data_IF_199155192420
#
_entry.id   IF_199155192420
#
_cell.length_a   1.000
_cell.length_b   1.000
_cell.length_c   1.000
_cell.angle_alpha   90.00
_cell.angle_beta   90.00
_cell.angle_gamma   90.00
#
_symmetry.space_group_name_H-M   'P 1'
#
loop_
_entity.id
_entity.type
_entity.pdbx_description
1 polymer ?
#
# COMPACT_ATOMS: atom_id res chain seq x y z
N UNK A 1 -5.39 43.65 44.26
CA UNK A 1 -4.87 43.40 43.06
C UNK A 1 -4.85 42.18 42.77
N UNK A 2 -5.41 41.96 41.44
CA UNK A 2 -5.46 40.66 40.80
C UNK A 2 -4.10 40.12 39.93
N UNK A 3 -3.73 39.06 40.61
CA UNK A 3 -2.64 38.20 40.42
C UNK A 3 -1.92 38.38 39.03
N UNK A 4 -3.24 38.11 38.31
CA UNK A 4 -3.31 38.53 36.77
C UNK A 4 -2.37 39.79 36.22
N UNK A 5 -2.87 41.02 36.99
CA UNK A 5 -2.64 42.31 36.22
C UNK A 5 -1.04 42.60 36.76
N UNK A 6 -0.81 42.13 37.86
CA UNK A 6 0.68 42.16 38.31
C UNK A 6 1.23 41.46 37.25
N UNK A 7 1.15 40.34 37.30
CA UNK A 7 1.84 39.26 36.28
C UNK A 7 1.82 40.21 34.88
N UNK A 8 0.95 40.56 34.19
CA UNK A 8 0.63 41.59 33.16
C UNK A 8 1.40 42.44 33.04
N UNK A 9 1.75 43.67 34.14
CA UNK A 9 2.58 44.63 34.37
C UNK A 9 4.15 44.26 34.72
N UNK A 10 4.64 42.95 35.03
CA UNK A 10 5.85 42.22 35.09
C UNK A 10 6.35 42.19 33.96
N UNK A 11 5.70 41.22 32.54
CA UNK A 11 5.84 40.86 31.74
C UNK A 11 5.68 41.38 30.36
N UNK A 12 5.51 42.79 30.75
CA UNK A 12 5.11 44.16 29.70
C UNK A 12 6.27 44.48 28.71
N UNK A 13 7.75 44.56 29.54
CA UNK A 13 8.77 44.69 28.40
C UNK A 13 9.44 43.29 27.85
N UNK A 14 8.97 42.03 27.86
CA UNK A 14 9.20 40.74 27.52
C UNK A 14 7.76 40.22 26.37
N UNK A 15 7.01 40.97 26.68
CA UNK A 15 5.76 40.20 25.51
C UNK A 15 6.04 39.73 24.08
N UNK A 16 6.72 40.42 23.67
CA UNK A 16 7.21 40.20 22.09
C UNK A 16 8.10 38.96 22.00
N UNK A 17 8.93 38.83 23.15
CA UNK A 17 9.42 37.80 22.70
C UNK A 17 8.90 36.60 23.25
N UNK A 18 7.90 36.36 24.23
CA UNK A 18 7.00 35.47 24.49
C UNK A 18 6.04 35.26 23.52
N UNK A 19 5.97 35.86 23.14
CA UNK A 19 4.96 36.00 21.59
C UNK A 19 5.25 35.14 20.87
N UNK A 20 7.01 35.55 20.24
CA UNK A 20 7.51 34.59 19.33
C UNK A 20 8.21 33.62 20.22
N UNK A 21 8.50 33.12 21.22
CA UNK A 21 8.40 31.85 22.10
C UNK A 21 7.32 30.99 21.49
N UNK A 22 6.04 31.37 21.90
CA UNK A 22 5.19 30.67 21.73
C UNK A 22 4.48 30.93 20.13
N UNK A 23 5.17 31.18 19.09
CA UNK A 23 4.77 31.02 17.67
C UNK A 23 5.74 30.02 17.50
N UNK A 24 7.12 29.95 17.52
CA UNK A 24 7.99 29.12 17.41
C UNK A 24 7.50 27.71 17.97
N UNK A 25 7.11 27.19 19.09
CA UNK A 25 6.72 26.13 19.72
C UNK A 25 5.42 25.97 18.52
N UNK A 26 4.53 26.31 18.67
CA UNK A 26 3.86 26.13 17.56
C UNK A 26 3.83 25.39 16.61
N UNK A 27 4.24 26.66 15.60
CA UNK A 27 5.16 25.82 14.42
C UNK A 27 5.94 24.56 14.49
N UNK A 28 6.78 24.55 15.95
CA UNK A 28 7.37 22.98 15.98
C UNK A 28 6.56 22.18 16.34
N UNK A 29 5.74 22.14 16.82
CA UNK A 29 4.56 20.72 17.12
C UNK A 29 3.78 20.45 15.86
N UNK A 30 3.31 21.62 14.99
CA UNK A 30 3.00 21.68 13.69
C UNK A 30 3.70 21.10 12.67
N UNK A 31 4.97 21.46 12.71
CA UNK A 31 6.20 20.57 11.59
C UNK A 31 6.23 19.22 12.35
N UNK A 32 6.33 18.83 13.28
CA UNK A 32 6.87 17.24 13.76
C UNK A 32 5.48 16.79 13.28
N UNK A 33 4.07 16.98 13.88
CA UNK A 33 3.02 16.73 13.41
C UNK A 33 2.51 16.12 12.04
N UNK A 34 3.22 17.70 11.17
CA UNK A 34 3.03 16.94 9.75
C UNK A 34 3.98 16.00 9.32
N UNK A 35 5.32 15.89 9.79
CA UNK A 35 6.65 15.21 9.25
C UNK A 35 6.19 13.83 10.09
N UNK A 36 5.56 13.84 11.06
CA UNK A 36 4.80 12.04 11.59
C UNK A 36 3.94 11.66 10.36
N UNK A 37 2.81 12.10 10.38
CA UNK A 37 1.82 12.11 9.22
C UNK A 37 2.33 11.94 7.87
N UNK A 38 2.83 12.69 7.13
CA UNK A 38 3.35 12.38 5.82
C UNK A 38 5.09 12.03 5.60
N UNK A 39 5.89 12.11 6.45
CA UNK A 39 6.81 11.98 6.35
C UNK A 39 7.76 10.18 6.77
N UNK A 40 7.11 9.79 8.18
CA UNK A 40 7.39 8.61 9.18
C UNK A 40 6.27 7.29 8.44
N UNK A 41 5.35 7.87 7.93
CA UNK A 41 4.53 6.87 7.18
C UNK A 41 5.13 6.48 5.93
N UNK A 42 5.56 7.18 5.27
CA UNK A 42 6.39 7.39 3.71
C UNK A 42 7.65 6.23 3.79
N UNK A 43 8.16 6.19 5.37
CA UNK A 43 9.42 5.64 5.61
C UNK A 43 9.18 3.82 5.86
N UNK A 44 8.54 3.26 5.16
CA UNK A 44 8.01 2.12 5.40
C UNK A 44 8.64 1.21 4.62
N UNK A 45 9.08 1.40 3.80
CA UNK A 45 9.77 0.88 2.42
C UNK A 45 11.28 1.09 2.58
N UNK A 46 11.41 -0.18 3.69
CA UNK A 46 12.68 -0.37 3.18
C UNK A 46 12.81 -2.00 2.57
N UNK A 47 13.66 -1.79 1.26
CA UNK A 47 13.89 -3.09 1.02
C UNK A 47 14.65 -4.10 2.11
N UNK A 48 13.79 -5.27 2.40
CA UNK A 48 14.68 -6.13 3.47
C UNK A 48 15.46 -6.89 2.52
N UNK A 49 16.85 -5.84 3.55
CA UNK A 49 17.74 -6.13 2.47
C UNK A 49 18.84 -6.70 3.67
N UNK A 50 18.64 -7.23 4.78
CA UNK A 50 19.49 -8.04 5.70
C UNK A 50 18.75 -9.13 6.50
N UNK A 51 18.40 -10.09 5.86
CA UNK A 51 18.86 -11.59 6.49
C UNK A 51 20.52 -12.40 5.67
N UNK A 52 20.38 -13.01 6.58
CA UNK A 52 21.93 -13.42 6.50
C UNK A 52 21.28 -14.99 5.70
N UNK A 53 20.76 -14.77 4.51
CA UNK A 53 20.57 -15.97 3.30
C UNK A 53 20.78 -15.08 1.78
N UNK A 54 21.89 -14.24 1.97
CA UNK A 54 21.79 -13.99 0.52
C UNK A 54 22.15 -15.16 -0.62
N UNK A 55 21.93 -16.30 -0.12
CA UNK A 55 21.95 -17.26 -1.45
C UNK A 55 20.30 -17.65 -1.98
N UNK A 56 19.66 -17.71 -1.27
CA UNK A 56 17.71 -17.86 -2.02
C UNK A 56 17.44 -16.30 -2.37
N UNK A 57 17.62 -16.21 -3.32
CA UNK A 57 16.71 -16.11 -4.34
C UNK A 57 15.46 -16.11 -4.19
N UNK A 58 14.54 -15.68 -3.04
CA UNK A 58 12.87 -16.35 -2.91
C UNK A 58 12.53 -15.59 -4.56
N UNK A 59 12.36 -16.74 -5.36
CA UNK A 59 11.84 -16.34 -6.50
C UNK A 59 10.30 -16.20 -6.21
N UNK A 60 10.01 -14.64 -6.10
CA UNK A 60 8.68 -14.33 -5.60
C UNK A 60 8.05 -13.76 -6.71
N UNK A 61 6.69 -14.48 -7.25
CA UNK A 61 5.49 -13.86 -8.14
C UNK A 61 4.33 -13.59 -7.61
N UNK A 62 4.36 -11.80 -7.43
CA UNK A 62 2.82 -11.57 -6.91
C UNK A 62 2.05 -11.27 -8.23
N UNK A 63 0.48 -11.36 -7.85
CA UNK A 63 -0.32 -11.35 -8.58
C UNK A 63 -1.57 -10.88 -8.53
N UNK A 64 -1.62 -9.22 -8.88
CA UNK A 64 -2.32 -8.50 -8.94
C UNK A 64 -4.14 -8.41 -9.16
N UNK A 65 -4.98 -8.39 -8.44
CA UNK A 65 -6.66 -8.33 -8.64
C UNK A 65 -6.95 -6.94 -8.60
N UNK A 66 -7.17 -6.27 -9.87
CA UNK A 66 -7.73 -4.71 -9.11
C UNK A 66 -8.94 -4.96 -9.37
N UNK A 67 -9.84 -4.55 -8.95
CA UNK A 67 -11.48 -4.29 -8.78
C UNK A 67 -12.10 -3.64 -7.90
N UNK A 68 -13.33 -2.80 -7.97
CA UNK A 68 -14.34 -2.29 -7.55
C UNK A 68 -15.18 -3.10 -7.39
N UNK A 69 -16.12 -2.71 -5.96
CA UNK A 69 -17.00 -3.32 -5.65
C UNK A 69 -18.69 -2.79 -6.18
N UNK A 70 -18.48 -1.75 -7.13
CA UNK A 70 -19.19 -1.11 -7.94
C UNK A 70 -19.27 -1.88 -9.28
N UNK A 71 -18.68 -2.17 -9.93
CA UNK A 71 -18.07 -3.06 -11.46
C UNK A 71 -18.91 -4.40 -10.99
N UNK A 72 -20.04 -4.45 -12.15
CA UNK A 72 -20.31 -5.62 -12.13
C UNK A 72 -19.70 -6.97 -12.74
N UNK A 73 -19.01 -6.84 -13.65
CA UNK A 73 -17.91 -7.62 -14.22
C UNK A 73 -16.90 -8.03 -12.68
N UNK A 74 -16.29 -7.31 -11.95
CA UNK A 74 -15.78 -7.36 -10.86
C UNK A 74 -16.23 -8.57 -10.09
N UNK A 75 -17.81 -8.28 -9.89
CA UNK A 75 -18.41 -9.11 -8.75
C UNK A 75 -18.56 -10.13 -8.90
N UNK A 76 -18.76 -10.66 -10.67
CA UNK A 76 -18.22 -12.23 -11.49
C UNK A 76 -16.96 -12.85 -10.78
N UNK A 77 -16.20 -11.99 -11.32
CA UNK A 77 -14.66 -12.64 -11.21
C UNK A 77 -14.01 -12.85 -9.99
N UNK A 78 -15.22 -12.15 -8.75
CA UNK A 78 -14.38 -12.28 -7.47
C UNK A 78 -14.35 -13.29 -6.57
N UNK A 79 -15.72 -14.48 -7.01
CA UNK A 79 -15.39 -16.12 -6.58
C UNK A 79 -14.51 -16.46 -7.01
N UNK A 80 -14.36 -16.10 -8.27
CA UNK A 80 -12.95 -17.00 -9.32
C UNK A 80 -11.84 -17.01 -8.56
N UNK A 81 -11.44 -15.62 -8.42
CA UNK A 81 -10.51 -15.10 -8.21
C UNK A 81 -10.00 -15.59 -6.45
N UNK A 82 -11.16 -15.62 -5.70
CA UNK A 82 -10.84 -16.16 -4.67
C UNK A 82 -10.45 -17.55 -4.16
N UNK A 83 -10.84 -18.39 -5.32
CA UNK A 83 -11.13 -19.86 -5.34
C UNK A 83 -9.58 -20.26 -5.79
N UNK A 84 -9.23 -19.65 -6.51
CA UNK A 84 -7.69 -19.40 -7.00
C UNK A 84 -6.67 -19.21 -6.16
N UNK A 85 -6.69 -17.88 -5.73
CA UNK A 85 -6.16 -17.34 -4.47
C UNK A 85 -6.06 -18.26 -3.32
N UNK A 86 -7.46 -18.20 -2.68
CA UNK A 86 -7.07 -19.62 -1.76
C UNK A 86 -6.39 -21.15 -2.13
N UNK A 87 -6.30 -21.66 -3.09
CA UNK A 87 -5.39 -22.64 -3.48
C UNK A 87 -4.11 -22.34 -3.70
N UNK A 88 -3.34 -21.03 -4.27
CA UNK A 88 -2.30 -20.68 -4.76
C UNK A 88 -1.09 -19.42 -3.83
N UNK A 89 -1.70 -18.75 -3.31
CA UNK A 89 -1.22 -17.80 -2.18
C UNK A 89 -0.22 -18.64 -0.89
N UNK A 90 0.73 -18.57 -0.99
CA UNK A 90 1.45 -18.47 0.22
C UNK A 90 1.84 -19.67 -0.34
N UNK A 91 2.14 -20.17 -1.43
CA UNK A 91 2.15 -21.88 -1.71
C UNK A 91 3.56 -21.88 -2.91
N UNK A 92 4.65 -22.54 -2.73
CA UNK A 92 6.00 -22.71 -4.14
C UNK A 92 5.29 -23.41 -5.01
N UNK A 93 5.20 -22.73 -6.34
CA UNK A 93 4.59 -23.59 -7.56
C UNK A 93 5.65 -23.28 -8.43
N UNK A 94 6.78 -24.30 -8.94
CA UNK A 94 7.99 -23.90 -10.15
C UNK A 94 9.14 -23.28 -9.26
N UNK A 95 9.39 -23.38 -7.95
CA UNK A 95 9.68 -22.55 -7.26
C UNK A 95 10.19 -21.57 -7.12
N UNK A 96 9.01 -20.66 -7.35
CA UNK A 96 7.96 -19.30 -6.83
C UNK A 96 7.78 -19.37 -5.63
N UNK A 97 7.68 -18.10 -4.87
CA UNK A 97 6.78 -17.82 -4.14
C UNK A 97 5.44 -17.41 -4.63
N UNK A 98 4.34 -18.07 -4.64
CA UNK A 98 3.04 -17.25 -4.85
C UNK A 98 2.54 -16.37 -3.95
N UNK A 99 2.21 -15.01 -4.35
CA UNK A 99 1.89 -14.23 -3.54
C UNK A 99 0.65 -13.42 -4.46
N UNK A 100 -0.62 -13.83 -3.81
CA UNK A 100 -1.96 -13.03 -4.62
C UNK A 100 -2.29 -12.01 -3.86
N UNK A 101 -2.32 -10.81 -4.26
CA UNK A 101 -2.78 -9.30 -3.57
C UNK A 101 -4.04 -8.89 -4.22
N UNK A 102 -5.52 -8.32 -3.25
CA UNK A 102 -6.46 -8.00 -3.87
C UNK A 102 -6.54 -6.25 -3.26
N UNK A 103 -6.39 -5.57 -4.67
CA UNK A 103 -6.62 -3.76 -4.74
C UNK A 103 -7.77 -3.70 -4.86
N UNK A 104 -8.87 -3.50 -3.76
CA UNK A 104 -9.98 -2.60 -3.61
C UNK A 104 -9.61 -1.04 -4.45
N UNK A 105 -10.45 -0.77 -5.37
CA UNK A 105 -10.07 0.36 -5.86
C UNK A 105 -11.80 0.90 -6.27
N UNK A 106 -12.43 1.03 -4.86
CA UNK A 106 -13.94 1.12 -4.91
C UNK A 106 -14.06 2.89 -4.76
N UNK A 107 -12.96 3.46 -3.66
CA UNK A 107 -12.92 4.85 -3.24
C UNK A 107 -12.05 5.51 -4.01
N UNK A 108 -11.87 6.63 -4.25
CA UNK A 108 -11.22 7.91 -5.11
C UNK A 108 -10.66 8.09 -4.23
N UNK A 109 -10.22 7.67 -2.62
CA UNK A 109 -9.14 8.18 -1.46
C UNK A 109 -8.14 6.72 -1.03
N UNK A 110 -7.97 6.09 -1.89
CA UNK A 110 -6.59 4.75 -1.57
C UNK A 110 -6.94 4.08 -0.63
N UNK A 111 -8.05 3.88 0.02
CA UNK A 111 -8.63 3.42 1.46
C UNK A 111 -8.44 1.63 0.84
N UNK A 112 -7.45 1.27 0.18
CA UNK A 112 -7.24 -0.63 -0.24
C UNK A 112 -7.17 -0.95 1.12
N UNK A 113 -8.08 -2.03 2.15
CA UNK A 113 -7.52 -2.83 2.83
C UNK A 113 -7.55 -3.83 1.85
N UNK A 114 -6.24 -3.93 1.38
CA UNK A 114 -5.26 -5.23 1.08
C UNK A 114 -5.69 -6.86 1.69
N UNK A 115 -6.67 -7.49 1.67
CA UNK A 115 -6.62 -8.61 2.55
C UNK A 115 -5.91 -9.64 2.55
N UNK A 116 -4.86 -9.41 2.09
CA UNK A 116 -3.98 -10.80 1.85
C UNK A 116 -2.31 -9.88 2.01
N UNK A 117 -2.23 -8.77 1.87
CA UNK A 117 -0.75 -8.36 2.77
C UNK A 117 -0.45 -7.92 4.11
N UNK A 118 -0.16 -8.52 4.66
CA UNK A 118 -0.15 -8.78 6.45
C UNK A 118 0.88 -7.72 6.84
N UNK A 119 1.53 -6.56 5.81
CA UNK A 119 2.58 -5.77 6.09
C UNK A 119 2.90 -4.04 6.08
N UNK A 120 2.05 -3.83 5.08
CA UNK A 120 1.84 -2.52 5.14
C UNK A 120 0.85 -1.91 4.48
N UNK A 121 0.09 -1.25 4.65
CA UNK A 121 -0.92 -0.43 3.91
C UNK A 121 -0.25 0.47 2.55
N UNK A 122 -0.36 -0.13 1.39
CA UNK A 122 0.07 0.38 -0.29
C UNK A 122 -1.14 1.22 -0.79
N UNK A 123 -0.76 2.22 -0.54
CA UNK A 123 -2.17 2.90 -1.29
C UNK A 123 -2.39 2.57 -2.95
N UNK A 124 -4.05 2.27 -2.93
CA UNK A 124 -4.44 1.59 -4.20
C UNK A 124 -4.28 2.77 -5.16
N UNK A 125 -4.01 4.11 -4.89
CA UNK A 125 -4.03 5.14 -6.54
C UNK A 125 -2.50 4.79 -6.60
N UNK A 126 -0.98 4.44 -5.81
CA UNK A 126 0.06 4.37 -6.40
C UNK A 126 0.18 3.01 -7.15
N UNK A 127 -0.41 2.01 -7.08
CA UNK A 127 -0.74 0.77 -7.22
C UNK A 127 -1.21 0.67 -8.52
N UNK A 128 -2.40 1.58 -9.00
CA UNK A 128 -2.96 1.60 -10.36
C UNK A 128 -2.33 2.50 -11.03
N UNK A 129 -1.19 3.88 -10.57
CA UNK A 129 -0.78 3.96 -11.86
C UNK A 129 0.85 3.49 -11.82
N UNK A 130 1.19 2.69 -11.12
CA UNK A 130 2.28 1.77 -11.03
C UNK A 130 1.95 0.63 -12.66
N UNK A 131 1.23 0.24 -12.19
CA UNK A 131 0.58 -0.28 -13.00
C UNK A 131 -0.39 -0.08 -14.34
N UNK A 132 -0.26 0.94 -14.35
CA UNK A 132 -1.14 1.68 -15.24
C UNK A 132 -2.82 1.02 -15.54
N UNK A 133 -3.12 1.00 -14.86
CA UNK A 133 -4.80 0.28 -14.47
C UNK A 133 -5.89 1.40 -15.01
N UNK A 134 -6.55 0.91 -16.23
CA UNK A 134 -7.47 1.89 -16.91
C UNK A 134 -8.58 0.82 -17.05
N UNK A 135 -9.01 -0.12 -16.64
CA UNK A 135 -10.30 -0.85 -16.31
C UNK A 135 -10.24 -1.51 -15.44
N UNK A 136 -11.78 -2.29 -15.05
CA UNK A 136 -11.63 -3.03 -14.04
C UNK A 136 -12.68 -4.65 -14.36
N UNK A 137 -12.57 -5.27 -14.25
CA UNK A 137 -11.15 -6.20 -13.80
C UNK A 137 -10.21 -6.20 -14.28
N UNK A 138 -9.09 -6.13 -13.50
CA UNK A 138 -7.76 -6.12 -14.42
C UNK A 138 -6.70 -7.04 -13.11
N UNK A 139 -6.15 -7.92 -14.12
CA UNK A 139 -5.54 -9.11 -13.34
C UNK A 139 -3.71 -8.65 -13.86
N UNK A 140 -2.54 -8.74 -12.78
CA UNK A 140 -1.56 -8.48 -13.51
C UNK A 140 -0.56 -9.41 -12.54
N UNK A 141 0.41 -10.28 -13.29
CA UNK A 141 1.35 -11.00 -12.59
C UNK A 141 2.77 -10.06 -12.77
N UNK A 142 3.38 -9.80 -11.54
CA UNK A 142 5.17 -9.70 -11.78
C UNK A 142 5.60 -10.59 -11.08
N UNK A 143 6.68 -11.20 -12.15
CA UNK A 143 7.48 -12.12 -11.82
C UNK A 143 9.16 -11.29 -12.66
N UNK A 144 9.74 -11.66 -11.52
CA UNK A 144 11.52 -10.92 -11.87
C UNK A 144 11.57 -9.48 -12.02
N UNK A 145 10.45 -8.53 -11.53
CA UNK A 145 10.56 -6.90 -12.44
C UNK A 145 9.63 -6.64 -13.49
N UNK A 146 9.58 -8.13 -14.28
CA UNK A 146 8.53 -7.94 -15.44
C UNK A 146 7.23 -8.30 -15.14
N UNK A 147 6.25 -7.57 -15.68
CA UNK A 147 4.62 -7.37 -15.90
C UNK A 147 3.98 -8.02 -16.84
N UNK A 148 3.40 -9.07 -16.70
CA UNK A 148 2.26 -9.78 -17.76
C UNK A 148 0.90 -9.59 -17.31
N UNK A 149 -0.04 -8.88 -18.26
CA UNK A 149 -1.06 -8.62 -18.04
C UNK A 149 -1.93 -10.33 -18.85
N UNK A 150 -3.65 -9.92 -17.74
CA UNK A 150 -4.02 -11.61 -17.88
C UNK A 150 -5.14 -11.12 -19.11
N UNK A 151 -5.12 -11.44 -20.21
CA UNK A 151 -5.91 -10.97 -21.30
C UNK A 151 -7.70 -11.72 -21.03
N UNK A 152 -7.62 -13.22 -20.56
CA UNK A 152 -8.41 -13.56 -20.88
C UNK A 152 -9.30 -13.65 -19.72
N UNK A 153 -10.56 -14.95 -20.02
CA UNK A 153 -11.83 -14.44 -19.27
C UNK A 153 -11.50 -15.42 -17.69
N UNK A 154 -12.00 -14.24 -16.67
CA UNK A 154 -11.24 -14.63 -14.98
C UNK A 154 -12.15 -15.90 -15.01
N UNK A 155 -11.23 -16.99 -14.69
CA UNK A 155 -11.67 -18.33 -13.95
C UNK A 155 -11.16 -18.46 -13.58
N UNK A 156 -10.97 -19.88 -12.60
CA UNK A 156 -10.32 -20.24 -11.67
C UNK A 156 -9.05 -21.45 -12.87
N UNK A 157 -9.71 -21.92 -13.47
CA UNK A 157 -8.78 -22.58 -14.35
C UNK A 157 -8.35 -21.75 -15.20
N UNK A 158 -8.71 -20.60 -15.95
CA UNK A 158 -7.37 -19.74 -16.90
C UNK A 158 -6.96 -19.07 -15.78
N UNK A 159 -6.76 -18.81 -14.88
CA UNK A 159 -5.83 -18.15 -13.48
C UNK A 159 -4.98 -19.11 -13.55
N UNK A 160 -4.92 -20.66 -13.55
CA UNK A 160 -4.30 -21.33 -13.21
C UNK A 160 -3.35 -21.70 -14.06
N UNK A 161 -3.72 -21.79 -15.40
CA UNK A 161 -3.10 -22.18 -17.05
C UNK A 161 -2.38 -20.33 -16.81
N UNK A 162 -2.49 -19.31 -16.51
CA UNK A 162 -1.72 -18.11 -16.43
C UNK A 162 -0.89 -18.20 -16.12
N UNK A 163 -0.90 -18.58 -14.83
CA UNK A 163 0.42 -18.94 -13.19
C UNK A 163 1.40 -19.42 -13.82
N UNK A 164 0.58 -20.94 -14.43
CA UNK A 164 1.72 -22.33 -15.23
C UNK A 164 2.56 -21.74 -16.00
N UNK A 165 1.96 -21.42 -17.26
CA UNK A 165 2.21 -20.35 -18.41
C UNK A 165 3.67 -19.58 -18.49
N UNK A 166 3.96 -18.58 -17.07
CA UNK A 166 4.56 -17.89 -16.70
C UNK A 166 5.41 -18.03 -15.76
N UNK A 167 5.39 -19.35 -15.17
CA UNK A 167 6.36 -19.78 -14.47
C UNK A 167 7.49 -20.84 -15.14
N UNK A 168 6.74 -21.37 -16.20
CA UNK A 168 7.37 -22.23 -16.97
C UNK A 168 8.35 -21.43 -17.97
N UNK A 169 8.14 -20.62 -18.34
CA UNK A 169 8.93 -19.65 -19.14
C UNK A 169 10.30 -18.89 -18.35
#
# INVERSE_FOLDING_TARGET
MNIITYLFEKTRPYHFNIILSILILIFSLVAYYAYNKYFASKQSMKPFDDVANANEKNNLVQIYFFHAQWCPHCQKAYPEWTKFATVNNQKIVNGYLVECIEVDCTGDNGDSTNKFMDKTPVDSADLIQKFNINSYPTIKMMKDKETVEFEAKITENSLQKFLDSVLNN
#
